data_IF_097532369213
#
_entry.id   IF_097532369213
#
_cell.length_a   1.000
_cell.length_b   1.000
_cell.length_c   1.000
_cell.angle_alpha   90.00
_cell.angle_beta   90.00
_cell.angle_gamma   90.00
#
_symmetry.space_group_name_H-M   'P 1'
#
loop_
_entity.id
_entity.type
_entity.pdbx_description
1 polymer ?
#
# COMPACT_ATOMS: atom_id res chain seq x y z
N UNK A 1 2.01 7.29 -17.40
CA UNK A 1 2.73 8.39 -16.94
C UNK A 1 2.33 7.64 -15.07
N UNK A 2 3.25 8.17 -14.24
CA UNK A 2 3.43 7.92 -13.01
C UNK A 2 3.10 8.88 -12.02
N UNK A 3 2.37 8.86 -11.11
CA UNK A 3 2.40 9.87 -10.04
C UNK A 3 2.77 9.40 -8.88
N UNK A 4 3.39 9.47 -8.12
CA UNK A 4 3.91 9.36 -7.02
C UNK A 4 3.54 9.98 -5.86
N UNK A 5 2.71 10.08 -5.00
CA UNK A 5 2.32 10.79 -4.07
C UNK A 5 3.09 9.83 -2.45
N UNK A 6 3.36 10.35 -1.87
CA UNK A 6 3.39 10.55 0.16
C UNK A 6 2.32 11.10 1.32
N UNK A 7 1.93 10.27 1.66
CA UNK A 7 1.44 11.03 3.06
C UNK A 7 1.45 10.35 4.52
N UNK A 8 1.50 11.51 5.57
CA UNK A 8 1.31 10.63 6.73
C UNK A 8 0.17 10.10 7.05
N UNK A 9 0.06 8.84 7.22
CA UNK A 9 -1.45 8.27 7.88
C UNK A 9 -1.25 7.35 9.32
N UNK A 10 -2.39 7.89 9.97
CA UNK A 10 -2.46 6.57 11.47
C UNK A 10 -2.50 5.24 11.04
N UNK A 11 -1.61 4.46 11.45
CA UNK A 11 -1.81 3.00 10.98
C UNK A 11 -1.74 2.16 12.30
N UNK A 12 -2.50 1.23 12.64
CA UNK A 12 -2.11 0.24 13.89
C UNK A 12 -0.74 -0.57 13.71
N UNK A 13 0.02 0.10 14.19
CA UNK A 13 1.53 -0.84 14.37
C UNK A 13 2.00 -0.94 15.95
N UNK A 14 2.81 -1.90 15.72
CA UNK A 14 3.47 -2.81 16.80
C UNK A 14 4.64 -2.17 17.73
N UNK A 15 4.29 -1.55 18.82
CA UNK A 15 4.95 -0.15 19.76
C UNK A 15 5.79 -1.21 20.82
N UNK A 16 6.88 -1.15 21.26
CA UNK A 16 7.73 -1.79 22.43
C UNK A 16 7.53 -0.14 23.13
N UNK A 17 7.54 -1.00 24.26
CA UNK A 17 7.69 0.68 25.97
C UNK A 17 8.32 -0.55 26.94
N UNK A 18 9.23 0.47 27.67
CA UNK A 18 9.51 0.10 29.18
C UNK A 18 7.78 -0.58 29.95
N UNK A 19 7.75 -1.14 30.14
CA UNK A 19 7.16 -1.38 31.38
C UNK A 19 6.90 -0.45 32.01
N UNK A 20 5.72 -0.38 33.36
CA UNK A 20 5.59 0.89 34.01
C UNK A 20 6.86 0.14 35.72
N UNK A 21 7.31 1.09 36.12
CA UNK A 21 8.24 0.93 37.21
C UNK A 21 9.61 -0.09 37.03
N UNK A 22 9.78 0.02 35.54
CA UNK A 22 11.05 -1.11 35.38
C UNK A 22 12.35 -0.01 34.65
N UNK A 23 11.80 1.46 34.82
CA UNK A 23 12.75 2.76 34.07
C UNK A 23 13.80 2.37 34.41
N UNK A 24 14.52 2.09 35.80
CA UNK A 24 15.98 2.02 36.37
C UNK A 24 16.14 1.28 36.69
N UNK A 25 16.12 -0.26 36.38
CA UNK A 25 16.26 -1.48 36.06
C UNK A 25 17.27 -1.93 35.21
N UNK A 26 18.25 -2.34 35.90
CA UNK A 26 19.56 -2.89 34.81
C UNK A 26 18.83 -3.25 33.97
N UNK A 27 17.72 -4.78 34.20
CA UNK A 27 16.97 -5.33 33.12
C UNK A 27 15.48 -4.73 32.77
N UNK A 28 15.37 -3.98 32.21
CA UNK A 28 13.93 -3.19 32.08
C UNK A 28 12.99 -4.27 30.82
N UNK A 29 12.23 -4.62 31.64
CA UNK A 29 10.80 -5.40 30.74
C UNK A 29 10.17 -5.02 29.69
N UNK A 30 10.18 -4.85 28.41
CA UNK A 30 9.60 -4.51 27.50
C UNK A 30 7.76 -4.93 27.08
N UNK A 31 6.90 -4.10 27.31
CA UNK A 31 5.49 -4.48 26.90
C UNK A 31 5.96 -4.19 25.69
N UNK A 32 4.89 -5.47 24.69
CA UNK A 32 4.47 -4.35 23.36
C UNK A 32 3.06 -4.44 23.26
N UNK A 33 2.40 -3.72 22.29
CA UNK A 33 0.88 -3.78 22.01
C UNK A 33 0.75 -3.44 20.51
N UNK A 34 -0.40 -3.31 20.25
CA UNK A 34 -0.67 -2.39 19.06
C UNK A 34 -0.86 -1.30 19.48
N UNK A 35 -0.42 0.03 19.36
CA UNK A 35 -0.55 1.30 18.69
C UNK A 35 -1.03 2.00 18.05
N UNK A 36 -1.93 2.77 17.61
CA UNK A 36 -1.76 3.95 16.26
C UNK A 36 -0.55 4.87 16.22
N UNK A 37 0.16 4.75 15.36
CA UNK A 37 1.08 5.50 14.74
C UNK A 37 1.17 6.03 13.43
N UNK A 38 1.76 7.48 13.64
CA UNK A 38 2.03 8.26 12.00
C UNK A 38 2.95 7.59 11.33
N UNK A 39 2.56 6.79 10.15
CA UNK A 39 3.00 6.31 9.28
C UNK A 39 3.11 6.89 7.83
N UNK A 40 4.16 7.01 7.02
CA UNK A 40 4.71 7.12 5.97
C UNK A 40 3.99 6.24 4.93
N UNK A 41 2.63 6.87 4.21
CA UNK A 41 1.84 5.50 3.26
C UNK A 41 2.59 6.12 1.90
N UNK A 42 3.09 5.22 0.73
CA UNK A 42 3.41 5.69 -0.41
C UNK A 42 2.41 4.91 -1.51
N UNK A 43 1.73 6.39 -2.17
CA UNK A 43 1.51 6.12 -3.16
C UNK A 43 1.40 6.29 -4.87
N UNK A 44 1.44 5.25 -5.14
CA UNK A 44 1.76 5.12 -6.73
C UNK A 44 0.35 5.28 -7.19
N UNK A 45 0.50 6.18 -8.10
CA UNK A 45 -0.94 5.91 -9.48
C UNK A 45 -0.04 6.07 -11.05
N UNK A 46 -0.39 4.66 -11.43
CA UNK A 46 -0.06 4.15 -12.83
C UNK A 46 -0.94 5.04 -13.80
N UNK A 47 -0.57 5.51 -14.36
CA UNK A 47 -1.55 5.52 -15.89
C UNK A 47 -0.51 4.88 -17.20
N UNK A 48 -1.65 3.57 -17.22
CA UNK A 48 -0.83 2.97 -18.48
C UNK A 48 -1.93 3.13 -19.97
N UNK A 49 -1.44 3.38 -20.55
CA UNK A 49 -2.48 3.77 -22.31
C UNK A 49 -3.14 2.41 -22.51
N UNK A 50 -2.96 1.42 -22.32
CA UNK A 50 -3.49 0.13 -22.59
C UNK A 50 -4.59 -0.61 -21.43
N UNK A 51 -4.31 -0.59 -20.44
CA UNK A 51 -5.08 -0.99 -19.21
C UNK A 51 -5.76 0.17 -18.39
N UNK A 52 -5.55 1.44 -18.18
CA UNK A 52 -6.22 2.64 -17.62
C UNK A 52 -4.90 2.87 -16.54
N UNK A 53 -5.71 3.52 -15.45
CA UNK A 53 -5.43 3.81 -14.45
C UNK A 53 -5.29 2.42 -13.42
N UNK A 54 -4.17 2.24 -12.55
CA UNK A 54 -3.48 1.49 -11.89
C UNK A 54 -2.62 1.89 -10.58
N UNK A 55 -3.36 1.26 -9.43
CA UNK A 55 -3.40 1.98 -8.24
C UNK A 55 -2.70 1.04 -7.15
N UNK A 56 -1.51 1.47 -6.63
CA UNK A 56 -0.39 0.77 -5.82
C UNK A 56 -0.50 1.75 -4.26
N UNK A 57 -0.83 1.30 -3.02
CA UNK A 57 -0.58 1.83 -1.72
C UNK A 57 0.43 0.73 -0.90
N UNK A 58 0.99 1.33 -0.60
CA UNK A 58 2.32 0.64 0.83
C UNK A 58 2.38 1.68 1.69
N UNK A 59 2.93 0.59 2.71
CA UNK A 59 3.34 1.89 4.25
C UNK A 59 4.42 1.72 4.30
N UNK A 60 5.84 2.50 4.97
CA UNK A 60 6.73 2.37 5.72
C UNK A 60 7.05 1.87 6.79
N UNK A 61 6.65 0.66 7.54
CA UNK A 61 5.91 -0.39 8.43
C UNK A 61 5.79 -1.25 8.08
N UNK A 62 6.81 -2.52 8.80
CA UNK A 62 6.36 -3.99 8.39
C UNK A 62 5.12 -4.25 9.26
N UNK A 63 4.74 -5.44 8.69
CA UNK A 63 4.92 -6.03 7.43
C UNK A 63 4.93 -5.31 6.05
N UNK A 64 4.76 -4.25 5.68
CA UNK A 64 5.01 -3.32 4.70
C UNK A 64 3.66 -3.49 3.54
N UNK A 65 2.41 -3.62 4.17
CA UNK A 65 1.22 -3.91 3.58
C UNK A 65 0.98 -3.40 2.27
N UNK A 66 0.55 -3.92 1.28
CA UNK A 66 0.67 -3.46 0.10
C UNK A 66 -0.80 -3.68 -0.40
N UNK A 67 -1.39 -2.92 -0.74
CA UNK A 67 -2.84 -2.85 -2.00
C UNK A 67 -2.61 -2.44 -3.01
N UNK A 68 -2.95 -3.05 -3.84
CA UNK A 68 -2.93 -2.78 -5.48
C UNK A 68 -3.87 -2.85 -5.78
N UNK A 69 -4.52 -2.27 -6.79
CA UNK A 69 -5.51 -2.17 -7.48
C UNK A 69 -5.44 -1.73 -9.58
N UNK A 70 -6.01 -3.11 -10.07
CA UNK A 70 -5.77 -3.07 -11.13
C UNK A 70 -6.86 -3.02 -12.25
N UNK A 71 -7.08 -2.12 -12.75
CA UNK A 71 -8.16 -2.08 -13.98
C UNK A 71 -8.33 -2.79 -15.22
N UNK A 72 -7.96 -4.08 -15.02
CA UNK A 72 -8.23 -4.93 -16.04
C UNK A 72 -9.29 -5.33 -16.53
N UNK A 73 -9.95 -4.59 -16.48
CA UNK A 73 -11.43 -4.98 -16.82
C UNK A 73 -11.77 -4.25 -18.20
N UNK A 74 -11.27 -3.03 -18.07
CA UNK A 74 -11.07 -2.07 -19.82
C UNK A 74 -10.23 -2.63 -20.86
N UNK A 75 -8.83 -3.71 -20.42
CA UNK A 75 -8.24 -3.65 -21.02
C UNK A 75 -8.98 -5.27 -21.85
N UNK A 76 -9.65 -6.37 -21.18
CA UNK A 76 -9.84 -7.65 -21.77
C UNK A 76 -11.19 -7.14 -22.50
N UNK A 77 -12.25 -5.88 -22.31
CA UNK A 77 -13.03 -5.41 -23.24
C UNK A 77 -12.31 -4.94 -24.31
N UNK A 78 -11.21 -4.16 -24.42
CA UNK A 78 -10.69 -3.60 -25.57
C UNK A 78 -10.06 -4.58 -26.58
N UNK A 79 -9.45 -5.26 -25.76
CA UNK A 79 -8.79 -6.70 -26.39
C UNK A 79 -10.29 -7.50 -27.29
N UNK A 80 -11.10 -7.77 -26.80
CA UNK A 80 -12.16 -8.49 -27.53
C UNK A 80 -12.45 -7.11 -28.27
N UNK A 81 -12.14 -6.21 -28.46
CA UNK A 81 -13.23 -5.21 -29.69
C UNK A 81 -11.62 -4.72 -30.35
N UNK A 82 -10.77 -5.20 -30.24
CA UNK A 82 -9.71 -4.89 -31.05
C UNK A 82 -9.37 -6.23 -31.94
N UNK A 83 -9.84 -7.68 -31.45
CA UNK A 83 -10.07 -8.76 -32.05
C UNK A 83 -11.43 -8.70 -32.94
N UNK A 84 -12.48 -7.99 -32.42
CA UNK A 84 -13.63 -8.05 -33.01
C UNK A 84 -13.21 -7.28 -34.70
N UNK A 85 -13.26 -5.67 -34.29
CA UNK A 85 -11.95 -5.42 -35.72
C UNK A 85 -11.46 -5.71 -36.41
N UNK A 86 -10.48 -6.84 -35.71
CA UNK A 86 -9.30 -7.13 -36.66
C UNK A 86 -10.05 -8.49 -37.54
N UNK A 87 -11.21 -8.80 -37.48
CA UNK A 87 -11.84 -9.70 -38.75
C UNK A 87 -12.32 -8.73 -40.15
N UNK A 88 -11.71 -8.82 -41.21
CA UNK A 88 -12.15 -8.48 -42.20
C UNK A 88 -12.30 -10.05 -42.86
N UNK A 89 -14.07 -10.25 -42.66
CA UNK A 89 -14.71 -11.10 -43.53
C UNK A 89 -15.01 -11.83 -42.45
#
# INVERSE_FOLDING_TARGET
>A
MVLIGIAQEKTPMWRSWKAKGQEHVAHPHMEWARQMGFVNHFYFYLWDPDWGGAFWKTNAYAPWPVWIWLNGHTWAQRQCDRLVRGHPG
#
